data_IF_342067296214
#
_entry.id   IF_342067296214
#
_cell.length_a   1.000
_cell.length_b   1.000
_cell.length_c   1.000
_cell.angle_alpha   90.00
_cell.angle_beta   90.00
_cell.angle_gamma   90.00
#
_symmetry.space_group_name_H-M   'P 1'
#
loop_
_entity.id
_entity.type
_entity.pdbx_description
1 polymer ?
#
# COMPACT_ATOMS: atom_id res chain seq x y z
N UNK A 1 -19.77 8.67 -40.87
CA UNK A 1 -19.99 9.08 -39.50
C UNK A 1 -21.22 7.98 -38.80
N UNK A 2 -20.52 7.28 -37.91
CA UNK A 2 -21.26 6.21 -37.10
C UNK A 2 -22.33 6.87 -36.11
N UNK A 3 -23.47 6.39 -36.42
CA UNK A 3 -24.65 6.67 -35.66
C UNK A 3 -24.17 6.44 -34.03
N UNK A 4 -24.25 7.52 -33.40
CA UNK A 4 -23.81 7.15 -32.01
C UNK A 4 -25.53 6.82 -31.09
N UNK A 5 -25.03 5.64 -30.56
CA UNK A 5 -26.05 5.06 -30.23
C UNK A 5 -26.82 5.71 -28.86
N UNK A 6 -28.06 5.89 -28.88
CA UNK A 6 -28.58 6.61 -28.12
C UNK A 6 -28.19 6.68 -26.38
N UNK A 7 -27.69 5.79 -25.88
CA UNK A 7 -27.18 5.59 -24.21
C UNK A 7 -26.11 6.69 -24.71
N UNK A 8 -25.53 6.88 -25.60
CA UNK A 8 -24.31 7.88 -25.39
C UNK A 8 -24.78 9.31 -25.81
N UNK A 9 -25.80 9.60 -26.27
CA UNK A 9 -26.69 11.06 -26.14
C UNK A 9 -27.11 11.14 -25.47
N UNK A 10 -27.89 9.98 -24.26
CA UNK A 10 -28.26 10.54 -23.22
C UNK A 10 -27.32 10.79 -21.96
N UNK A 11 -26.14 10.15 -22.17
CA UNK A 11 -25.21 10.14 -21.84
C UNK A 11 -24.38 11.53 -21.74
N UNK A 12 -24.15 12.01 -23.47
CA UNK A 12 -23.75 13.54 -23.29
C UNK A 12 -24.55 14.62 -23.19
N UNK A 13 -25.79 15.09 -23.01
CA UNK A 13 -26.97 15.15 -22.71
C UNK A 13 -26.89 15.58 -20.84
N UNK A 14 -25.90 14.62 -20.41
CA UNK A 14 -26.16 15.06 -18.40
C UNK A 14 -24.96 14.96 -18.35
N UNK A 15 -23.47 15.71 -19.31
CA UNK A 15 -22.31 15.87 -19.10
C UNK A 15 -21.86 16.99 -18.61
N UNK A 16 -22.84 18.08 -18.72
CA UNK A 16 -22.59 19.20 -18.36
C UNK A 16 -23.56 19.45 -16.68
N UNK A 17 -24.40 18.56 -16.11
CA UNK A 17 -25.27 18.56 -15.33
C UNK A 17 -26.55 19.21 -15.41
N UNK A 18 -26.95 19.62 -14.26
CA UNK A 18 -28.38 20.49 -14.19
C UNK A 18 -28.61 21.93 -14.12
N UNK A 19 -28.69 22.86 -14.24
CA UNK A 19 -28.71 24.14 -14.14
C UNK A 19 -30.03 24.32 -12.82
N UNK A 20 -29.97 24.43 -11.61
CA UNK A 20 -30.80 25.28 -11.01
C UNK A 20 -31.18 26.91 -11.00
N UNK A 21 -32.31 27.19 -10.69
CA UNK A 21 -32.60 28.33 -10.72
C UNK A 21 -31.89 29.61 -9.89
N UNK A 22 -30.55 29.30 -9.25
CA UNK A 22 -30.24 29.88 -8.07
C UNK A 22 -28.60 29.77 -8.94
N UNK A 23 -28.23 29.83 -10.06
CA UNK A 23 -27.15 29.34 -10.96
C UNK A 23 -26.03 28.38 -10.85
N UNK A 24 -26.58 27.86 -9.90
CA UNK A 24 -25.59 26.40 -9.59
C UNK A 24 -26.79 24.97 -10.21
N UNK A 25 -25.04 24.57 -10.49
CA UNK A 25 -25.21 22.94 -11.31
C UNK A 25 -25.17 22.13 -10.31
N UNK A 26 -26.37 21.39 -10.44
CA UNK A 26 -26.35 20.26 -9.87
C UNK A 26 -26.13 19.11 -10.65
N UNK A 27 -25.62 17.73 -9.95
CA UNK A 27 -25.50 16.31 -10.56
C UNK A 27 -26.48 15.93 -10.73
N UNK A 28 -27.98 16.40 -10.07
CA UNK A 28 -28.74 15.23 -10.48
C UNK A 28 -30.32 16.45 -10.34
N UNK A 29 -31.28 16.79 -10.97
CA UNK A 29 -32.58 17.39 -11.06
C UNK A 29 -33.19 17.58 -10.16
N UNK A 30 -33.20 16.45 -9.50
CA UNK A 30 -34.33 15.93 -8.41
C UNK A 30 -33.82 15.95 -7.07
N UNK A 31 -32.15 16.23 -6.83
CA UNK A 31 -31.72 16.10 -5.34
C UNK A 31 -32.45 16.51 -4.44
N UNK A 32 -32.87 15.93 -3.18
CA UNK A 32 -33.08 16.72 -2.58
C UNK A 32 -32.36 16.80 -1.28
N UNK A 33 -31.48 16.00 -0.49
CA UNK A 33 -30.48 15.67 0.10
C UNK A 33 -29.50 17.39 0.53
N UNK A 34 -29.70 17.76 2.00
CA UNK A 34 -29.30 18.82 2.27
C UNK A 34 -28.70 18.51 3.64
N UNK A 35 -27.53 19.56 3.80
CA UNK A 35 -26.61 20.03 4.76
C UNK A 35 -26.57 21.20 5.20
N UNK A 36 -26.62 21.51 6.86
CA UNK A 36 -26.53 23.11 6.92
C UNK A 36 -25.58 23.61 6.10
N UNK A 37 -26.07 25.10 6.30
CA UNK A 37 -25.13 26.26 5.48
C UNK A 37 -24.05 26.46 6.49
N UNK A 38 -22.35 26.58 6.31
CA UNK A 38 -21.54 26.40 7.40
C UNK A 38 -20.47 27.07 6.42
N UNK A 39 -19.23 27.43 7.55
CA UNK A 39 -17.84 27.73 6.81
C UNK A 39 -17.55 26.00 6.40
N UNK A 40 -16.31 26.52 5.17
CA UNK A 40 -15.43 25.43 4.80
C UNK A 40 -14.56 24.73 6.03
N UNK A 41 -14.39 23.73 5.74
CA UNK A 41 -13.58 23.13 7.14
C UNK A 41 -11.81 22.87 6.55
N UNK A 42 -11.14 24.02 6.53
CA UNK A 42 -9.98 23.99 6.18
C UNK A 42 -8.98 23.17 7.36
N UNK A 43 -7.63 23.43 6.79
CA UNK A 43 -6.42 22.37 7.29
C UNK A 43 -6.92 22.96 8.77
N UNK A 44 -7.04 24.10 9.16
CA UNK A 44 -6.61 24.22 10.87
C UNK A 44 -7.79 23.97 11.67
N UNK A 45 -9.03 24.04 11.41
CA UNK A 45 -9.81 23.24 11.75
C UNK A 45 -9.66 21.53 11.84
N UNK A 46 -9.13 21.15 11.02
CA UNK A 46 -8.90 19.73 10.71
C UNK A 46 -8.20 19.48 11.63
N UNK A 47 -6.67 19.83 11.95
CA UNK A 47 -6.02 19.64 12.81
C UNK A 47 -6.50 20.24 13.76
N UNK A 48 -7.38 20.53 14.67
CA UNK A 48 -7.57 21.16 15.77
C UNK A 48 -8.81 20.22 16.06
N UNK A 49 -9.38 19.26 15.11
CA UNK A 49 -10.15 18.16 15.14
C UNK A 49 -9.25 16.58 15.86
N UNK A 50 -7.95 17.13 15.52
CA UNK A 50 -7.12 16.11 15.41
C UNK A 50 -6.53 16.14 16.93
N UNK A 51 -6.12 17.41 17.63
CA UNK A 51 -6.20 17.92 18.97
C UNK A 51 -7.12 16.96 19.87
N UNK A 52 -8.35 17.36 19.35
CA UNK A 52 -9.32 16.60 20.58
C UNK A 52 -10.04 15.32 20.06
N UNK A 53 -9.37 14.45 19.50
CA UNK A 53 -9.97 12.81 19.19
C UNK A 53 -8.78 12.27 19.02
N UNK A 54 -7.76 12.49 18.94
CA UNK A 54 -6.31 11.89 18.95
C UNK A 54 -5.75 11.58 20.35
N UNK A 55 -5.74 10.57 20.50
CA UNK A 55 -4.76 10.03 22.04
C UNK A 55 -3.63 10.66 21.65
N UNK A 56 -2.82 10.82 23.43
CA UNK A 56 -1.75 11.38 23.72
C UNK A 56 -0.65 10.36 23.23
N UNK A 57 0.12 10.83 22.31
CA UNK A 57 0.97 10.03 21.84
C UNK A 57 0.99 9.32 20.49
N UNK A 58 0.08 9.43 19.77
CA UNK A 58 -0.62 9.41 18.38
C UNK A 58 -0.02 10.80 17.40
N UNK A 59 -0.06 10.35 16.55
CA UNK A 59 1.06 11.78 15.89
C UNK A 59 -0.21 12.52 14.99
N UNK A 60 0.17 13.99 15.15
CA UNK A 60 -0.67 14.71 14.75
C UNK A 60 0.09 15.72 13.61
N UNK A 61 -0.91 16.74 12.57
CA UNK A 61 -0.10 17.31 11.88
C UNK A 61 0.34 17.91 12.12
N UNK A 62 -0.39 18.94 13.15
CA UNK A 62 0.08 20.15 13.42
C UNK A 62 1.63 20.25 14.12
N UNK A 63 2.65 20.61 14.01
CA UNK A 63 4.14 20.27 14.51
C UNK A 63 4.68 19.07 14.11
N UNK A 64 4.41 18.30 13.07
CA UNK A 64 4.70 17.34 12.41
C UNK A 64 5.11 18.20 11.15
N UNK A 65 5.12 16.88 9.62
CA UNK A 65 4.93 17.04 8.66
C UNK A 65 5.97 17.64 7.99
N UNK A 66 7.47 17.47 8.53
CA UNK A 66 8.38 18.03 7.58
C UNK A 66 8.75 16.67 6.79
N UNK A 67 8.71 17.99 5.41
CA UNK A 67 9.49 18.08 4.24
C UNK A 67 10.42 18.05 3.78
N UNK A 68 11.39 17.15 2.95
CA UNK A 68 12.57 17.53 2.34
C UNK A 68 13.58 19.07 2.02
N UNK A 69 11.76 19.17 1.21
CA UNK A 69 11.38 20.29 0.31
C UNK A 69 10.52 21.42 1.02
N UNK A 70 10.92 22.76 1.39
CA UNK A 70 10.02 23.32 2.08
C UNK A 70 8.65 23.80 1.18
N UNK A 71 7.78 23.66 1.61
CA UNK A 71 6.26 23.61 0.77
C UNK A 71 5.11 24.62 1.83
N UNK A 72 4.77 25.53 1.32
CA UNK A 72 3.95 26.39 1.85
C UNK A 72 2.46 25.19 2.29
N UNK A 73 1.95 25.66 3.30
CA UNK A 73 0.69 24.85 3.49
C UNK A 73 -0.60 25.18 2.74
N UNK A 74 -0.77 23.62 2.76
CA UNK A 74 -2.34 23.62 1.76
C UNK A 74 -3.73 24.41 2.96
N UNK A 75 -4.80 25.21 2.24
CA UNK A 75 -5.54 25.76 3.03
C UNK A 75 -6.29 24.79 3.44
N UNK A 76 -6.82 23.74 2.93
CA UNK A 76 -7.42 22.53 2.95
C UNK A 76 -6.78 21.30 3.86
N UNK A 77 -5.96 20.73 3.09
CA UNK A 77 -5.46 19.26 3.77
C UNK A 77 -4.49 19.67 5.01
N UNK A 78 -4.54 18.80 5.93
CA UNK A 78 -3.21 18.74 6.54
C UNK A 78 -2.58 17.99 5.56
N UNK A 79 -0.88 18.07 6.13
CA UNK A 79 -0.17 17.28 5.72
C UNK A 79 0.18 16.16 5.59
N UNK A 80 -0.23 15.03 6.22
CA UNK A 80 -0.84 13.62 5.88
C UNK A 80 -2.29 13.59 4.62
N UNK A 81 -2.95 14.62 4.91
CA UNK A 81 -3.62 14.02 3.42
C UNK A 81 -3.00 14.75 2.37
N UNK A 82 -2.30 15.52 2.40
CA UNK A 82 -1.36 15.60 0.74
C UNK A 82 -0.60 14.60 0.69
N UNK A 83 -0.10 13.97 1.27
CA UNK A 83 0.71 12.80 1.60
C UNK A 83 -0.02 11.35 0.70
N UNK A 84 -1.11 11.02 1.33
CA UNK A 84 -1.97 10.30 0.82
C UNK A 84 -2.28 10.33 -0.60
N UNK A 85 -2.91 11.64 -0.93
CA UNK A 85 -3.01 12.21 -1.93
C UNK A 85 -2.15 12.37 -2.96
N UNK A 86 -1.20 12.36 -2.84
CA UNK A 86 0.01 11.78 -3.82
C UNK A 86 0.72 11.10 -3.95
N UNK A 87 0.52 9.90 -2.91
CA UNK A 87 0.83 8.87 -3.22
C UNK A 87 -0.17 7.78 -4.04
N UNK A 88 -1.87 7.95 -3.84
CA UNK A 88 -2.87 7.66 -4.94
C UNK A 88 -2.42 8.21 -6.31
N UNK A 89 -2.03 9.84 -6.39
CA UNK A 89 -2.11 10.28 -7.93
C UNK A 89 -0.86 9.80 -8.78
N UNK A 90 0.22 8.89 -7.73
CA UNK A 90 1.88 8.77 -8.52
C UNK A 90 1.75 7.62 -9.14
N UNK A 91 2.71 7.66 -10.05
CA UNK A 91 2.79 6.59 -11.38
C UNK A 91 3.38 5.25 -10.06
N UNK A 92 4.33 5.61 -9.38
CA UNK A 92 4.60 4.06 -8.16
C UNK A 92 3.31 3.82 -8.15
N UNK A 93 2.57 3.87 -7.52
CA UNK A 93 1.37 3.65 -6.62
C UNK A 93 0.30 2.94 -7.71
N UNK A 94 0.24 3.49 -9.41
CA UNK A 94 -0.58 2.87 -10.17
C UNK A 94 0.03 1.71 -10.73
N UNK A 95 1.50 1.71 -11.09
CA UNK A 95 2.31 0.72 -11.17
C UNK A 95 1.93 -0.64 -10.36
N UNK A 96 1.52 -0.55 -9.50
CA UNK A 96 0.97 -1.74 -8.50
C UNK A 96 0.10 -2.63 -9.07
N UNK A 97 -0.87 -1.98 -9.77
CA UNK A 97 -1.81 -2.86 -10.46
C UNK A 97 -1.36 -3.93 -11.17
N UNK A 98 0.11 -3.55 -11.98
CA UNK A 98 0.85 -4.77 -12.65
C UNK A 98 2.13 -5.36 -12.19
N UNK A 99 2.24 -5.21 -10.81
CA UNK A 99 2.88 -6.06 -10.02
C UNK A 99 1.77 -7.44 -8.92
N UNK A 100 2.46 -8.48 -9.27
CA UNK A 100 1.63 -9.50 -8.64
C UNK A 100 2.25 -9.44 -7.05
N UNK A 101 1.26 -10.25 -6.12
CA UNK A 101 1.40 -10.60 -4.60
C UNK A 101 2.51 -11.86 -4.59
N UNK A 102 1.65 -12.83 -4.75
CA UNK A 102 1.83 -14.47 -4.52
C UNK A 102 2.10 -14.86 -5.98
N UNK A 103 1.47 -14.74 -7.17
CA UNK A 103 1.21 -15.72 -7.96
C UNK A 103 1.88 -14.61 -9.15
N UNK A 104 3.27 -15.27 -9.69
CA UNK A 104 3.78 -14.81 -10.96
C UNK A 104 2.87 -14.33 -11.92
N UNK A 105 2.10 -14.97 -12.17
CA UNK A 105 1.03 -15.30 -13.82
C UNK A 105 -0.52 -15.34 -12.99
N UNK A 106 -0.66 -14.33 -12.55
CA UNK A 106 -2.22 -14.47 -11.70
C UNK A 106 -3.55 -14.39 -12.72
N UNK A 107 -4.32 -14.94 -12.19
CA UNK A 107 -5.36 -15.32 -13.01
C UNK A 107 -6.57 -14.14 -13.18
N UNK A 108 -7.27 -13.88 -13.47
CA UNK A 108 -7.98 -12.25 -13.39
C UNK A 108 -8.70 -11.88 -12.06
N UNK A 109 -9.03 -12.79 -11.18
CA UNK A 109 -9.67 -12.57 -9.44
C UNK A 109 -8.35 -12.74 -8.72
N UNK A 110 -7.02 -12.86 -9.14
CA UNK A 110 -5.75 -13.06 -7.81
C UNK A 110 -5.25 -11.64 -7.64
N UNK A 111 -5.35 -11.63 -6.56
CA UNK A 111 -4.95 -9.94 -5.80
C UNK A 111 -3.14 -9.56 -6.84
N UNK A 112 -3.49 -8.16 -6.91
CA UNK A 112 -2.24 -7.42 -7.19
C UNK A 112 -1.24 -6.59 -6.08
N UNK A 113 -0.39 -6.40 -5.88
CA UNK A 113 0.23 -5.25 -5.03
C UNK A 113 -0.72 -4.07 -4.83
N UNK A 114 -1.83 -3.17 -6.09
CA UNK A 114 -2.32 -2.45 -5.32
C UNK A 114 -3.51 -3.18 -4.64
N UNK A 115 -4.09 -4.17 -5.37
CA UNK A 115 -5.52 -4.29 -4.20
C UNK A 115 -5.19 -4.94 -2.73
N UNK A 116 -3.30 -5.38 -2.52
CA UNK A 116 -3.36 -5.92 -1.29
C UNK A 116 -3.04 -4.17 -0.47
N UNK A 117 -2.29 -2.99 -1.73
CA UNK A 117 -2.10 -1.84 -0.54
C UNK A 117 -3.43 -1.47 -0.02
N UNK A 118 -4.27 -1.62 -0.77
CA UNK A 118 -5.82 -0.98 -0.29
C UNK A 118 -6.11 -1.95 0.55
N UNK A 119 -6.10 -3.00 0.89
CA UNK A 119 -6.77 -4.33 2.13
C UNK A 119 -5.61 -3.37 2.75
N UNK A 120 -4.17 -3.51 3.28
CA UNK A 120 -3.56 -3.19 4.32
C UNK A 120 -4.29 -1.63 4.54
N UNK A 121 -4.35 -1.15 3.79
CA UNK A 121 -4.53 0.47 3.83
C UNK A 121 -6.40 0.43 4.70
N UNK A 122 -6.91 -0.49 4.88
CA UNK A 122 -7.90 -1.00 5.19
C UNK A 122 -8.22 -1.36 6.75
N UNK A 123 -6.87 -2.42 7.11
CA UNK A 123 -6.66 -3.12 8.23
C UNK A 123 -5.79 -1.51 9.33
N UNK A 124 -5.10 -1.01 8.43
CA UNK A 124 -4.50 0.25 9.41
C UNK A 124 -5.35 1.36 9.64
N UNK A 125 -6.48 1.44 9.12
CA UNK A 125 -7.00 2.56 9.36
C UNK A 125 -8.35 2.12 10.65
N UNK A 126 -8.56 0.41 10.30
CA UNK A 126 -9.42 0.09 11.34
C UNK A 126 -8.69 0.16 12.97
N UNK A 127 -7.76 -0.53 12.93
CA UNK A 127 -6.87 -0.26 13.87
C UNK A 127 -6.11 0.82 14.35
N UNK A 128 -5.96 1.92 13.25
CA UNK A 128 -5.57 3.49 13.84
C UNK A 128 -6.78 4.26 14.63
N UNK A 129 -7.85 3.78 13.87
CA UNK A 129 -9.65 4.38 14.27
C UNK A 129 -9.64 3.46 15.76
N UNK A 130 -9.62 2.21 16.02
CA UNK A 130 -9.83 2.13 17.10
C UNK A 130 -8.88 2.26 18.56
N UNK A 131 -7.65 2.35 18.46
CA UNK A 131 -6.65 3.03 19.87
C UNK A 131 -6.65 4.39 19.49
N UNK A 132 -7.38 5.07 18.58
CA UNK A 132 -7.30 7.06 18.31
C UNK A 132 -6.05 7.34 18.15
N UNK A 133 -4.99 6.76 17.00
CA UNK A 133 -3.81 7.43 16.24
C UNK A 133 -4.42 7.75 14.89
N UNK A 134 -3.97 8.54 14.42
CA UNK A 134 -3.88 9.31 13.12
C UNK A 134 -4.24 8.19 12.10
N UNK A 135 -5.50 8.33 11.73
CA UNK A 135 -6.24 7.53 10.64
C UNK A 135 -5.66 7.72 9.11
N UNK A 136 -5.16 9.34 8.85
CA UNK A 136 -4.73 9.18 7.87
C UNK A 136 -3.03 9.18 7.71
N UNK A 137 -2.47 9.61 8.49
CA UNK A 137 -1.08 9.16 8.84
C UNK A 137 -0.79 7.61 8.52
N UNK A 138 -1.72 6.69 8.98
CA UNK A 138 -1.49 5.81 8.29
C UNK A 138 -2.60 4.74 7.40
N UNK A 139 -3.15 5.30 6.96
CA UNK A 139 -3.66 4.97 5.15
C UNK A 139 -2.56 5.79 4.51
N UNK A 140 -1.56 6.91 4.69
CA UNK A 140 -0.37 6.88 3.62
C UNK A 140 0.50 6.45 3.41
N UNK A 141 0.72 5.60 4.92
CA UNK A 141 1.74 4.85 4.87
C UNK A 141 1.98 3.09 4.00
N UNK A 142 0.37 3.45 4.68
CA UNK A 142 -0.09 1.95 3.91
C UNK A 142 -0.09 1.96 2.53
N UNK A 143 -1.06 3.25 1.88
CA UNK A 143 -0.69 2.91 0.49
C UNK A 143 0.16 3.08 -0.20
N UNK A 144 1.63 3.28 0.52
CA UNK A 144 2.71 3.82 0.18
C UNK A 144 3.85 2.35 -0.10
N UNK A 145 3.60 1.76 1.08
CA UNK A 145 4.77 0.74 1.76
C UNK A 145 5.24 -0.30 0.57
N UNK A 146 4.37 -0.46 -0.10
CA UNK A 146 5.26 -2.00 -1.28
C UNK A 146 5.28 -0.93 -2.75
N UNK A 147 5.28 0.54 -2.48
CA UNK A 147 5.75 1.01 -3.94
C UNK A 147 7.34 1.28 -4.19
N UNK A 148 8.34 0.33 -3.60
CA UNK A 148 9.46 -0.05 -3.78
C UNK A 148 9.63 -1.32 -4.45
N UNK A 149 8.62 -2.43 -4.71
CA UNK A 149 8.65 -3.45 -5.37
C UNK A 149 8.95 -3.54 -6.43
N UNK A 150 9.82 -4.26 -7.41
CA UNK A 150 9.91 -4.75 -8.51
C UNK A 150 9.00 -4.95 -9.14
N UNK A 151 9.07 -6.03 -10.44
CA UNK A 151 8.23 -6.58 -11.40
C UNK A 151 8.29 -7.98 -10.71
N UNK A 152 7.47 -9.02 -10.28
CA UNK A 152 7.51 -10.25 -9.77
C UNK A 152 7.70 -10.62 -7.95
N UNK A 153 7.49 -8.66 -7.67
CA UNK A 153 7.56 -8.72 -5.87
C UNK A 153 8.86 -9.03 -5.30
N UNK A 154 8.74 -10.10 -4.30
CA UNK A 154 9.73 -10.51 -3.56
C UNK A 154 11.23 -11.56 -4.79
N UNK A 155 11.07 -12.36 -5.46
CA UNK A 155 11.78 -12.06 -6.63
C UNK A 155 12.39 -10.73 -7.06
N UNK A 156 12.13 -10.02 -7.54
CA UNK A 156 12.56 -9.22 -7.89
C UNK A 156 14.09 -8.80 -6.95
N UNK A 157 13.26 -8.30 -5.48
CA UNK A 157 14.48 -8.44 -4.35
C UNK A 157 16.09 -9.07 -4.65
N UNK A 158 15.64 -10.12 -4.73
CA UNK A 158 16.91 -11.22 -4.47
C UNK A 158 17.30 -10.93 -6.16
N UNK A 159 16.66 -10.33 -6.93
CA UNK A 159 17.43 -10.17 -8.61
C UNK A 159 18.29 -9.05 -8.37
N UNK A 160 17.69 -8.20 -7.80
CA UNK A 160 18.30 -6.71 -7.48
C UNK A 160 19.50 -6.59 -6.72
N UNK A 161 19.60 -7.36 -5.28
CA UNK A 161 19.84 -7.87 -4.14
C UNK A 161 21.57 -8.16 -4.90
N UNK A 162 22.16 -9.19 -5.78
CA UNK A 162 23.34 -8.92 -6.30
C UNK A 162 23.84 -8.00 -7.00
N UNK A 163 23.32 -7.00 -8.02
CA UNK A 163 23.62 -5.58 -8.29
C UNK A 163 23.79 -4.47 -7.01
N UNK A 164 23.09 -4.59 -6.00
CA UNK A 164 23.11 -3.09 -5.08
C UNK A 164 23.91 -3.78 -3.72
N UNK A 165 25.19 -3.02 -3.25
CA UNK A 165 26.01 -2.95 -2.68
C UNK A 165 26.10 -3.01 -1.29
N UNK A 166 24.59 -2.45 -1.01
CA UNK A 166 23.80 -2.03 0.23
C UNK A 166 23.12 -3.17 0.57
N UNK A 167 22.58 -4.30 -0.44
CA UNK A 167 21.11 -4.74 -0.86
C UNK A 167 20.24 -4.05 -0.57
N UNK A 168 19.25 -4.77 -1.55
CA UNK A 168 17.71 -4.63 -2.27
C UNK A 168 16.77 -5.04 -1.33
N UNK A 169 16.40 -3.88 -0.72
CA UNK A 169 14.90 -3.23 -0.11
C UNK A 169 13.61 -2.76 -0.03
N UNK A 170 12.86 -3.58 -0.52
CA UNK A 170 11.55 -2.33 -1.44
C UNK A 170 11.23 -1.21 -0.25
N UNK A 171 11.11 -1.77 1.43
CA UNK A 171 11.01 -0.79 2.19
C UNK A 171 11.56 0.73 2.02
N UNK A 172 12.75 0.74 2.25
CA UNK A 172 13.69 2.02 1.87
C UNK A 172 13.65 2.19 0.42
N UNK A 173 13.62 1.17 -0.78
CA UNK A 173 13.70 2.02 -1.65
C UNK A 173 12.25 2.52 -2.56
N UNK A 174 11.21 2.06 -1.87
CA UNK A 174 10.08 2.84 -1.97
C UNK A 174 10.21 4.60 -1.63
N UNK A 175 10.84 4.41 -0.08
CA UNK A 175 10.58 5.39 0.68
C UNK A 175 11.62 6.60 -0.84
N UNK A 176 13.08 6.31 -0.35
CA UNK A 176 13.62 7.16 -0.95
C UNK A 176 14.16 7.15 -2.35
N UNK A 177 13.57 5.94 -3.27
CA UNK A 177 13.33 6.43 -4.58
C UNK A 177 12.34 6.34 -5.27
N UNK A 178 11.74 5.19 -5.01
CA UNK A 178 10.53 5.17 -5.95
C UNK A 178 9.19 6.37 -5.51
N UNK A 179 8.77 6.91 -4.15
CA UNK A 179 8.06 8.22 -3.79
C UNK A 179 9.14 9.52 -3.52
N UNK A 180 10.40 9.25 -3.83
CA UNK A 180 11.34 10.80 -3.28
C UNK A 180 10.98 11.80 -3.95
N UNK A 181 10.58 12.05 -5.30
CA UNK A 181 9.65 13.09 -5.84
C UNK A 181 8.78 14.14 -5.70
N UNK A 182 7.68 12.74 -4.43
CA UNK A 182 6.74 13.20 -3.72
C UNK A 182 6.95 14.32 -3.23
N UNK A 183 8.15 14.44 -2.21
CA UNK A 183 8.19 15.56 -1.02
C UNK A 183 7.44 15.31 -0.06
N UNK A 184 7.02 13.82 0.22
CA UNK A 184 6.32 13.02 1.28
C UNK A 184 7.16 13.85 2.70
N UNK A 185 5.99 13.85 3.68
CA UNK A 185 6.16 13.78 5.24
C UNK A 185 6.86 13.01 5.81
N UNK A 186 8.58 13.04 6.20
CA UNK A 186 9.22 12.58 7.18
C UNK A 186 8.76 11.67 7.98
N UNK A 187 7.85 11.61 8.64
CA UNK A 187 6.88 10.41 9.41
C UNK A 187 6.17 9.28 7.97
N UNK A 188 5.61 9.93 7.01
CA UNK A 188 5.16 9.23 6.19
C UNK A 188 6.44 8.30 5.77
N UNK A 189 7.61 9.01 5.40
CA UNK A 189 8.03 7.82 4.53
C UNK A 189 9.26 7.13 5.57
N UNK A 190 9.16 7.78 6.91
CA UNK A 190 9.71 6.19 7.69
C UNK A 190 8.97 5.42 7.98
N UNK A 191 7.72 5.31 8.19
CA UNK A 191 6.60 4.03 7.85
C UNK A 191 6.65 3.46 6.94
N UNK A 192 7.10 3.69 5.59
CA UNK A 192 6.95 2.99 4.60
C UNK A 192 8.05 2.46 4.81
N UNK A 193 9.43 3.07 5.41
CA UNK A 193 10.81 2.75 5.19
C UNK A 193 11.16 1.19 5.67
N UNK A 194 10.35 1.43 6.68
CA UNK A 194 10.27 0.52 8.44
C UNK A 194 9.26 -0.21 7.99
N UNK A 195 8.36 -0.64 7.44
CA UNK A 195 6.84 -1.22 8.01
C UNK A 195 7.38 -3.18 7.99
N UNK A 196 8.47 -3.47 7.47
CA UNK A 196 8.51 -4.80 7.45
C UNK A 196 9.11 -4.91 9.10
N UNK A 197 8.89 -6.07 9.55
CA UNK A 197 9.44 -7.00 10.94
C UNK A 197 11.05 -6.77 10.75
N UNK A 198 11.73 -7.20 9.61
CA UNK A 198 12.91 -7.02 9.62
C UNK A 198 13.61 -5.73 9.61
N UNK A 199 12.96 -4.51 9.40
CA UNK A 199 13.55 -3.26 9.66
C UNK A 199 13.43 -3.00 11.00
N UNK A 200 14.15 -1.56 11.65
CA UNK A 200 13.99 -0.96 12.60
C UNK A 200 12.47 -0.73 12.82
N UNK A 201 12.31 -0.36 13.81
CA UNK A 201 10.64 -0.10 14.17
C UNK A 201 10.60 1.33 14.05
N UNK A 202 9.18 1.69 13.26
CA UNK A 202 8.97 3.17 12.85
C UNK A 202 9.16 3.94 14.12
N UNK A 203 9.29 5.47 13.82
CA UNK A 203 9.37 5.99 15.13
C UNK A 203 8.11 6.64 15.62
N UNK A 204 7.09 6.29 14.64
CA UNK A 204 5.49 6.25 15.24
C UNK A 204 4.58 5.60 15.75
N UNK A 205 3.69 5.86 15.83
CA UNK A 205 2.58 4.82 16.41
C UNK A 205 1.91 3.82 15.37
N UNK A 206 1.25 4.72 14.70
CA UNK A 206 0.93 4.76 13.36
C UNK A 206 1.91 4.01 11.94
N UNK A 207 3.31 3.81 11.94
CA UNK A 207 3.60 3.04 11.15
C UNK A 207 4.28 1.62 12.02
N UNK A 208 3.94 1.22 13.28
CA UNK A 208 3.95 0.35 13.99
C UNK A 208 2.39 -0.44 13.13
N UNK A 209 1.66 0.28 13.61
CA UNK A 209 0.08 -0.05 13.06
C UNK A 209 -0.10 -1.03 11.84
N UNK A 210 0.90 -0.24 10.58
CA UNK A 210 1.14 -0.35 9.47
C UNK A 210 1.88 -1.81 9.24
N UNK A 211 2.81 -1.76 10.10
CA UNK A 211 3.73 -3.07 9.94
C UNK A 211 2.86 -4.65 10.61
N UNK A 212 2.14 -4.32 11.45
CA UNK A 212 0.74 -5.66 12.28
C UNK A 212 0.18 -5.43 11.09
N UNK A 213 -0.22 -4.21 10.53
CA UNK A 213 -1.77 -4.49 9.31
C UNK A 213 -1.24 -5.39 7.98
N UNK A 214 0.13 -5.12 7.27
CA UNK A 214 0.87 -5.56 6.37
C UNK A 214 0.49 -6.96 6.60
N UNK A 215 1.45 -7.59 7.49
CA UNK A 215 1.15 -9.09 8.11
C UNK A 215 -0.34 -9.50 8.36
N UNK A 216 -1.09 -8.85 8.80
CA UNK A 216 -2.36 -9.30 8.87
C UNK A 216 -2.93 -9.51 7.46
N UNK A 217 -3.19 -8.47 6.85
CA UNK A 217 -3.75 -8.69 5.79
C UNK A 217 -3.18 -9.69 4.12
N UNK A 218 -1.73 -9.65 4.32
CA UNK A 218 -1.10 -10.75 3.15
C UNK A 218 -1.10 -12.06 4.06
N UNK A 219 -1.33 -12.35 5.36
CA UNK A 219 -1.66 -13.99 5.57
C UNK A 219 -3.10 -14.02 5.52
N UNK A 220 -4.51 -13.34 5.81
CA UNK A 220 -5.61 -14.17 5.58
C UNK A 220 -6.00 -13.61 4.28
N UNK A 221 -5.11 -13.19 3.52
CA UNK A 221 -5.96 -13.13 2.29
C UNK A 221 -4.97 -13.72 0.98
N UNK A 222 -3.74 -14.12 1.21
CA UNK A 222 -2.78 -14.94 0.56
C UNK A 222 -3.71 -16.64 0.47
N UNK A 223 -4.10 -16.52 1.95
CA UNK A 223 -4.46 -18.17 2.25
C UNK A 223 -6.34 -17.84 1.27
N UNK A 224 -6.64 -17.15 1.63
CA UNK A 224 -8.03 -16.94 0.62
C UNK A 224 -7.95 -17.21 -0.72
N UNK A 225 -7.00 -16.59 -1.43
CA UNK A 225 -6.75 -16.93 -2.86
C UNK A 225 -5.81 -18.33 -3.31
N UNK A 226 -5.20 -18.68 -2.43
CA UNK A 226 -4.86 -20.00 -2.55
C UNK A 226 -5.64 -21.47 -1.77
N UNK A 227 -6.86 -20.60 -1.22
CA UNK A 227 -8.09 -21.98 -1.05
C UNK A 227 -8.65 -21.64 -2.53
N UNK A 228 -9.07 -20.69 -2.99
CA UNK A 228 -9.33 -20.67 -4.04
C UNK A 228 -9.21 -20.65 -5.54
N UNK A 229 -7.73 -21.30 -5.56
CA UNK A 229 -6.71 -21.93 -6.56
C UNK A 229 -6.71 -23.06 -6.36
N UNK A 230 -6.93 -23.95 -5.37
CA UNK A 230 -7.09 -25.11 -4.92
C UNK A 230 -5.68 -25.45 -5.19
N UNK A 231 -4.80 -24.63 -3.95
CA UNK A 231 -3.54 -25.46 -3.74
C UNK A 231 -3.28 -25.61 -2.17
N UNK A 232 -4.28 -25.04 -1.62
CA UNK A 232 -4.31 -25.67 0.18
C UNK A 232 -5.89 -25.67 -0.03
N UNK A 233 -5.90 -26.66 1.25
CA UNK A 233 -7.30 -26.83 1.57
C UNK A 233 -7.93 -26.34 2.95
N UNK A 234 -9.00 -26.20 3.37
CA UNK A 234 -9.66 -25.33 4.78
C UNK A 234 -8.66 -26.52 6.13
N UNK A 235 -8.87 -27.83 6.13
CA UNK A 235 -8.63 -29.11 6.50
C UNK A 235 -7.24 -28.91 7.06
N UNK A 236 -6.09 -28.32 6.61
CA UNK A 236 -4.79 -27.84 6.17
C UNK A 236 -4.34 -27.34 6.70
N UNK A 237 -4.98 -26.45 7.66
CA UNK A 237 -4.49 -25.60 8.15
C UNK A 237 -4.18 -25.72 9.94
N UNK A 238 -3.23 -25.22 10.74
CA UNK A 238 -2.89 -25.44 11.62
C UNK A 238 -4.00 -25.58 13.19
N UNK A 239 -4.14 -26.30 13.85
CA UNK A 239 -5.36 -26.63 15.03
C UNK A 239 -5.38 -25.19 15.53
N UNK A 240 -4.19 -24.06 15.76
CA UNK A 240 -3.71 -23.44 16.74
C UNK A 240 -4.94 -21.92 16.09
N UNK A 241 -4.30 -22.01 14.70
CA UNK A 241 -4.98 -20.92 13.59
C UNK A 241 -6.54 -21.47 13.37
N UNK A 242 -6.82 -22.66 13.70
CA UNK A 242 -8.94 -22.65 13.01
C UNK A 242 -9.24 -22.75 14.55
N UNK A 243 -8.99 -22.86 15.69
CA UNK A 243 -9.23 -22.65 17.21
C UNK A 243 -9.22 -21.09 17.80
N UNK A 244 -8.11 -20.49 17.56
CA UNK A 244 -7.75 -19.00 17.45
C UNK A 244 -8.51 -18.01 16.69
N UNK A 245 -8.19 -18.28 15.51
CA UNK A 245 -8.33 -17.45 14.37
C UNK A 245 -9.66 -17.87 13.13
N UNK A 246 -10.14 -19.22 13.39
CA UNK A 246 -11.06 -19.81 12.96
C UNK A 246 -11.01 -19.55 11.41
N UNK A 247 -11.57 -20.04 10.04
CA UNK A 247 -10.86 -21.05 9.60
C UNK A 247 -11.36 -20.03 7.60
N UNK A 248 -11.97 -18.89 7.92
CA UNK A 248 -11.87 -17.73 7.03
C UNK A 248 -11.68 -16.38 7.49
N UNK A 249 -11.55 -15.68 5.89
CA UNK A 249 -10.62 -14.34 5.86
C UNK A 249 -11.36 -13.25 6.87
N UNK A 250 -12.85 -13.42 6.72
CA UNK A 250 -13.63 -12.77 7.66
C UNK A 250 -13.08 -12.73 9.31
N UNK A 251 -13.21 -14.20 9.80
CA UNK A 251 -12.85 -13.93 10.91
C UNK A 251 -11.50 -13.69 11.44
N UNK A 252 -9.80 -14.82 10.39
CA UNK A 252 -9.15 -14.47 10.42
C UNK A 252 -8.74 -12.75 10.77
N UNK A 253 -9.40 -11.93 10.28
CA UNK A 253 -9.35 -10.49 10.04
C UNK A 253 -9.55 -9.81 11.08
N UNK A 254 -10.66 -10.07 11.73
CA UNK A 254 -11.71 -9.52 12.81
C UNK A 254 -10.86 -10.07 14.55
N UNK A 255 -10.39 -10.41 14.33
CA UNK A 255 -9.42 -11.44 15.35
C UNK A 255 -8.56 -10.66 15.84
N UNK A 256 -7.48 -10.80 14.54
CA UNK A 256 -6.31 -10.23 14.32
C UNK A 256 -6.18 -8.64 14.81
N UNK A 257 -7.10 -8.18 14.27
CA UNK A 257 -7.31 -6.53 14.19
C UNK A 257 -7.90 -6.31 15.78
N UNK A 258 -8.83 -6.62 15.98
CA UNK A 258 -9.49 -6.69 17.51
C UNK A 258 -8.15 -6.97 18.61
N UNK A 259 -7.56 -7.64 18.63
CA UNK A 259 -6.31 -8.07 19.15
C UNK A 259 -5.22 -7.29 19.48
N UNK A 260 -5.05 -6.57 18.29
CA UNK A 260 -4.03 -5.53 17.99
C UNK A 260 -4.21 -4.17 18.60
N UNK A 261 -6.07 -3.71 18.69
CA UNK A 261 -6.71 -2.93 19.64
C UNK A 261 -6.87 -2.70 20.79
N UNK A 262 -6.96 -3.78 21.25
CA UNK A 262 -7.31 -4.62 22.69
C UNK A 262 -6.02 -4.33 23.70
N UNK A 263 -5.04 -5.15 22.87
CA UNK A 263 -3.17 -5.03 23.52
C UNK A 263 -3.21 -3.81 23.36
N UNK A 264 -3.56 -2.66 22.91
CA UNK A 264 -2.42 -1.37 22.28
C UNK A 264 -3.38 -0.82 23.22
N UNK A 265 -4.47 -0.50 23.58
CA UNK A 265 -5.44 0.25 24.13
C UNK A 265 -5.01 -0.32 25.50
N UNK A 266 -4.68 -1.37 26.30
CA UNK A 266 -4.65 -1.89 27.59
C UNK A 266 -3.23 -1.59 28.01
N UNK A 267 -2.01 -1.68 27.46
CA UNK A 267 -0.93 -1.85 27.26
C UNK A 267 -0.03 -0.34 27.28
N UNK A 268 -0.38 0.38 26.19
CA UNK A 268 0.10 1.44 25.23
C UNK A 268 0.73 1.56 24.36
N UNK A 269 1.07 0.42 24.06
CA UNK A 269 1.96 -0.12 22.60
C UNK A 269 1.40 -0.96 22.09
N UNK A 270 1.83 -0.66 20.80
CA UNK A 270 1.49 -1.30 19.25
C UNK A 270 1.54 -3.18 19.64
N UNK A 271 0.74 -3.85 19.69
CA UNK A 271 1.00 -4.93 19.70
C UNK A 271 -0.25 -6.13 19.90
N UNK A 272 -0.02 -7.21 19.99
CA UNK A 272 -0.88 -8.73 20.26
C UNK A 272 -0.54 -9.78 21.07
N UNK A 273 -1.71 -9.90 21.93
CA UNK A 273 -1.24 -11.27 23.06
C UNK A 273 -0.55 -12.22 22.30
N UNK A 274 0.07 -12.98 23.31
CA UNK A 274 0.64 -14.22 23.05
C UNK A 274 -0.03 -14.84 21.84
N UNK A 275 -1.03 -15.72 22.84
CA UNK A 275 -2.12 -16.76 21.91
C UNK A 275 -2.31 -16.03 20.68
N UNK A 276 -2.66 -15.15 20.68
CA UNK A 276 -3.25 -14.45 18.83
C UNK A 276 -1.73 -14.14 18.19
N UNK A 277 -1.21 -14.02 18.67
CA UNK A 277 0.15 -13.65 17.71
C UNK A 277 1.18 -14.97 17.43
N UNK A 278 0.77 -16.31 18.27
CA UNK A 278 1.51 -17.49 17.58
C UNK A 278 0.13 -18.33 16.89
N UNK A 279 -1.22 -17.98 16.87
CA UNK A 279 -1.95 -18.41 15.47
C UNK A 279 -1.58 -17.36 14.29
N UNK A 280 -1.28 -16.10 14.41
CA UNK A 280 -0.31 -15.51 13.30
C UNK A 280 0.58 -16.06 12.54
N UNK A 281 1.50 -16.62 13.99
CA UNK A 281 2.69 -16.58 13.17
C UNK A 281 2.55 -18.25 12.55
N UNK A 282 1.56 -19.11 13.24
CA UNK A 282 1.57 -20.19 12.84
C UNK A 282 0.79 -20.56 11.21
N UNK A 283 0.14 -19.27 10.70
CA UNK A 283 -0.36 -19.16 10.05
C UNK A 283 0.49 -18.50 8.83
N UNK A 284 1.10 -17.73 8.76
CA UNK A 284 2.16 -17.36 8.43
C UNK A 284 3.35 -18.43 7.67
N UNK A 285 3.79 -19.23 9.10
CA UNK A 285 4.17 -20.32 8.61
C UNK A 285 3.71 -21.30 7.55
N UNK A 286 2.38 -21.48 7.66
CA UNK A 286 1.80 -22.17 6.90
C UNK A 286 1.48 -21.95 5.27
N UNK A 287 1.45 -20.44 4.72
CA UNK A 287 1.33 -20.12 4.09
C UNK A 287 2.55 -19.65 3.49
N UNK A 288 3.90 -19.90 4.15
CA UNK A 288 5.01 -20.21 3.28
C UNK A 288 5.63 -21.45 3.01
N UNK A 289 5.66 -22.43 3.77
CA UNK A 289 5.24 -23.56 3.20
C UNK A 289 4.62 -23.82 2.44
N UNK A 290 3.15 -23.95 2.43
CA UNK A 290 2.34 -24.37 1.30
C UNK A 290 2.05 -23.48 0.23
N UNK A 291 2.08 -22.39 0.13
CA UNK A 291 2.06 -21.01 -0.77
C UNK A 291 3.11 -20.95 -1.45
N UNK A 292 4.55 -19.86 -0.46
CA UNK A 292 5.34 -19.36 -1.50
C UNK A 292 6.54 -20.44 -1.53
N UNK A 293 6.97 -21.46 -1.04
CA UNK A 293 8.01 -22.14 -1.50
C UNK A 293 7.53 -23.29 -2.04
N UNK A 294 5.90 -23.67 -2.55
CA UNK A 294 6.06 -24.60 -3.72
C UNK A 294 7.20 -24.73 -4.81
N UNK A 295 7.37 -25.70 -5.55
CA UNK A 295 7.88 -26.07 -6.72
C UNK A 295 7.52 -24.91 -7.59
N UNK A 296 6.56 -24.72 -7.98
CA UNK A 296 6.06 -23.82 -9.15
C UNK A 296 6.50 -22.26 -9.05
N UNK A 297 6.50 -21.82 -7.64
CA UNK A 297 6.25 -20.85 -7.10
C UNK A 297 7.58 -20.16 -7.52
N UNK A 298 8.48 -21.52 -6.76
CA UNK A 298 9.94 -21.26 -6.75
C UNK A 298 10.52 -21.02 -8.28
N UNK A 299 9.86 -22.40 -8.94
CA UNK A 299 10.36 -22.22 -10.55
C UNK A 299 10.12 -20.80 -11.41
N UNK A 300 9.07 -20.43 -10.54
CA UNK A 300 8.45 -18.93 -11.95
C UNK A 300 9.15 -17.81 -11.19
N UNK A 301 9.85 -17.42 -9.98
CA UNK A 301 10.71 -16.88 -8.99
C UNK A 301 12.09 -16.85 -9.50
N UNK A 302 12.79 -18.00 -10.03
CA UNK A 302 13.74 -18.56 -10.72
C UNK A 302 13.79 -17.57 -12.16
N UNK A 303 12.39 -17.90 -12.98
CA UNK A 303 12.79 -17.35 -14.26
C UNK A 303 12.52 -15.73 -14.32
N UNK A 304 12.06 -15.21 -13.37
CA UNK A 304 11.80 -13.93 -13.31
C UNK A 304 13.35 -12.99 -12.60
N UNK A 305 14.38 -14.12 -11.85
CA UNK A 305 15.58 -13.07 -11.50
C UNK A 305 16.44 -13.73 -12.58
N UNK A 306 16.41 -14.62 -13.26
CA UNK A 306 16.91 -14.61 -14.75
C UNK A 306 16.94 -13.44 -15.80
N UNK A 307 15.47 -13.23 -15.95
CA UNK A 307 15.22 -12.38 -16.94
C UNK A 307 15.78 -10.79 -16.08
N UNK A 308 15.56 -10.77 -15.14
CA UNK A 308 15.84 -9.07 -14.53
C UNK A 308 17.23 -9.17 -14.38
N UNK A 309 17.99 -10.36 -14.21
CA UNK A 309 19.34 -10.33 -14.03
C UNK A 309 19.83 -10.26 -15.74
N UNK A 310 19.20 -10.55 -16.95
CA UNK A 310 19.59 -10.10 -18.35
C UNK A 310 19.09 -8.71 -18.78
N UNK A 311 18.63 -8.40 -17.76
CA UNK A 311 17.53 -6.92 -18.26
C UNK A 311 18.76 -5.87 -17.36
N UNK A 312 19.28 -5.85 -16.16
CA UNK A 312 20.52 -5.19 -15.66
C UNK A 312 21.37 -5.29 -16.64
N UNK A 313 22.03 -6.35 -16.92
CA UNK A 313 23.14 -6.47 -17.68
C UNK A 313 23.18 -5.59 -18.85
N UNK A 314 21.72 -6.06 -19.79
CA UNK A 314 21.24 -5.12 -21.07
C UNK A 314 21.54 -3.94 -20.78
N UNK A 315 21.16 -3.17 -19.69
CA UNK A 315 20.99 -1.81 -20.10
C UNK A 315 22.16 -1.06 -18.95
N UNK A 316 23.01 -1.71 -18.30
CA UNK A 316 24.57 -1.71 -17.93
C UNK A 316 25.30 -1.48 -19.41
N UNK A 317 25.42 -2.32 -20.26
CA UNK A 317 26.15 -1.99 -21.59
C UNK A 317 25.49 -0.95 -22.29
N UNK A 318 24.05 -0.40 -22.42
CA UNK A 318 23.51 0.39 -23.11
C UNK A 318 22.49 1.32 -22.13
N UNK A 319 23.10 2.03 -21.63
CA UNK A 319 22.77 3.34 -20.61
C UNK A 319 21.57 4.04 -21.58
N UNK A 320 22.55 4.67 -22.90
CA UNK A 320 21.91 5.36 -23.64
C UNK A 320 20.23 5.21 -24.09
N UNK A 321 19.63 3.55 -23.71
CA UNK A 321 18.61 3.74 -23.96
C UNK A 321 17.46 3.30 -22.37
N UNK A 322 18.29 3.83 -21.61
CA UNK A 322 17.56 4.15 -20.40
C UNK A 322 16.92 5.47 -20.58
N UNK A 323 15.61 6.02 -19.98
CA UNK A 323 15.16 6.85 -19.85
C UNK A 323 15.67 7.88 -19.51
N UNK A 324 15.84 9.66 -19.96
CA UNK A 324 16.51 10.54 -18.88
C UNK A 324 16.38 10.91 -17.63
N UNK A 325 15.15 10.83 -17.58
CA UNK A 325 14.21 10.86 -16.26
C UNK A 325 15.18 9.76 -15.14
N UNK A 326 15.62 9.19 -15.09
CA UNK A 326 16.19 8.13 -14.68
C UNK A 326 18.19 8.36 -14.50
N UNK A 327 18.42 9.24 -15.59
CA UNK A 327 19.60 9.55 -16.22
C UNK A 327 20.26 10.65 -14.95
N UNK A 328 18.80 11.65 -14.71
CA UNK A 328 19.48 12.89 -14.12
C UNK A 328 19.70 12.64 -12.64
N UNK A 329 20.09 11.58 -12.05
CA UNK A 329 20.13 11.48 -10.39
C UNK A 329 21.84 11.63 -10.29
N UNK A 330 22.12 11.82 -8.76
CA UNK A 330 23.64 11.81 -8.38
C UNK A 330 23.55 10.59 -8.22
N UNK A 331 22.96 9.64 -8.40
CA UNK A 331 23.03 7.83 -8.25
C UNK A 331 23.91 7.20 -8.94
N UNK A 332 24.39 6.24 -8.88
CA UNK A 332 25.69 5.64 -9.82
C UNK A 332 24.98 4.94 -10.42
N UNK A 333 25.27 4.54 -11.79
CA UNK A 333 24.56 3.96 -13.05
C UNK A 333 23.59 2.10 -12.31
N UNK A 334 24.19 1.37 -11.71
CA UNK A 334 23.32 0.73 -11.13
C UNK A 334 21.87 0.84 -10.56
N UNK A 335 22.08 1.46 -9.99
CA UNK A 335 21.31 2.37 -9.12
C UNK A 335 20.01 3.07 -10.13
N UNK A 336 20.64 4.10 -11.40
CA UNK A 336 19.43 4.29 -11.88
C UNK A 336 18.85 3.65 -13.61
N UNK A 337 19.68 2.07 -13.07
CA UNK A 337 19.21 1.01 -13.98
C UNK A 337 18.28 0.32 -13.32
N UNK A 338 18.37 0.12 -11.92
CA UNK A 338 17.05 -0.58 -11.68
C UNK A 338 16.03 0.34 -10.84
N UNK A 339 16.35 1.73 -10.67
CA UNK A 339 15.27 2.45 -10.54
C UNK A 339 14.32 2.54 -11.72
N UNK A 340 15.23 2.60 -13.39
CA UNK A 340 14.54 2.38 -14.46
C UNK A 340 13.10 1.20 -14.23
N UNK A 341 14.30 -0.25 -14.37
CA UNK A 341 13.42 -1.13 -14.38
C UNK A 341 12.32 -1.84 -13.43
N UNK A 342 12.68 -0.63 -11.90
CA UNK A 342 11.15 -0.74 -11.01
C UNK A 342 10.02 -0.33 -11.61
N UNK A 343 10.05 0.88 -12.58
CA UNK A 343 9.48 1.36 -13.02
C UNK A 343 8.98 1.60 -14.40
N UNK A 344 9.44 1.21 -15.45
CA UNK A 344 9.01 0.87 -16.53
C UNK A 344 9.07 -0.60 -16.93
N UNK A 345 9.30 -2.27 -16.93
CA UNK A 345 9.60 -3.37 -17.22
C UNK A 345 7.89 -3.53 -17.33
N UNK A 346 7.29 -4.19 -18.31
CA UNK A 346 6.38 -5.00 -18.33
C UNK A 346 5.61 -5.89 -17.25
N UNK A 347 4.60 -5.49 -16.70
CA UNK A 347 3.74 -6.33 -15.81
C UNK A 347 3.93 -8.06 -16.56
N UNK A 348 3.89 -9.19 -15.86
CA UNK A 348 3.54 -10.47 -16.83
C UNK A 348 2.04 -10.62 -17.54
N UNK A 349 1.33 -8.95 -16.81
CA UNK A 349 0.06 -9.15 -17.82
C UNK A 349 -0.38 -8.18 -18.73
N UNK A 350 1.32 -7.79 -19.14
CA UNK A 350 1.45 -7.06 -20.46
C UNK A 350 1.74 -8.04 -21.99
N UNK A 351 2.14 -9.26 -21.21
CA UNK A 351 2.17 -10.40 -22.59
C UNK A 351 1.78 -11.36 -23.02
#
# INVERSE_FOLDING_TARGET
MSEVGERARAWALTMAGHRGFDDIVHAHPSGTARIDIGEVVGREAREERENLLLRPGATRARGAGHRAVAEDPDPERTCFERDRDRIVHSTSFRRLAGKTQVVVHPTDHQRTRLTHALEVAQVARSIAAGIGANITLADAMALGHDCGHGPGGHASEQAFDAFIPEGFDHGPWGADVSLASLNLCAETLDGIRNHSWSRPAPGTVEGEVVSFADRIAYCAHDLEDAIKAGIVTVKELPQVVTEVAGTDRRTQLSVFIRCVIDTTCATGRVGMSADVAEALAALRAFNYERIYTRPESLGQAEAVIEVLHGLVAYYQGHIDQVPTEFLETDADRIHQVVACLLYTSPSPRDS
#
